data_IF_756171114587
#
_entry.id   IF_756171114587
#
_cell.length_a   1.000
_cell.length_b   1.000
_cell.length_c   1.000
_cell.angle_alpha   90.00
_cell.angle_beta   90.00
_cell.angle_gamma   90.00
#
_symmetry.space_group_name_H-M   'P 1'
#
loop_
_entity.id
_entity.type
_entity.pdbx_description
1 polymer ?
#
# COMPACT_ATOMS: atom_id res chain seq x y z
N UNK A 1 -38.36 23.57 0.94
CA UNK A 1 -37.12 22.85 0.15
C UNK A 1 -35.68 23.11 0.81
N UNK A 2 -35.22 22.50 1.37
CA UNK A 2 -34.13 22.00 1.36
C UNK A 2 -32.95 21.63 0.22
N UNK A 3 -32.03 22.80 0.40
CA UNK A 3 -30.70 22.20 -0.79
C UNK A 3 -30.48 21.80 -0.20
N UNK A 4 -30.04 20.28 -0.74
CA UNK A 4 -29.36 19.36 -1.01
C UNK A 4 -27.94 20.37 -1.56
N UNK A 5 -26.79 20.91 -0.14
CA UNK A 5 -25.68 20.44 -0.49
C UNK A 5 -24.84 19.82 -1.08
N UNK A 6 -24.43 19.23 -1.64
CA UNK A 6 -23.76 18.57 -3.16
C UNK A 6 -21.72 19.09 -2.15
N UNK A 7 -21.57 18.85 -1.28
CA UNK A 7 -20.22 19.19 -0.77
C UNK A 7 -19.77 18.53 -1.95
N UNK A 8 -19.19 19.01 -2.99
CA UNK A 8 -18.24 19.34 -3.99
C UNK A 8 -16.75 19.62 -3.40
N UNK A 9 -16.74 18.78 -1.82
CA UNK A 9 -15.00 18.65 -1.23
C UNK A 9 -14.40 18.41 -2.91
N UNK A 10 -13.79 19.46 -3.32
CA UNK A 10 -12.13 18.71 -3.96
C UNK A 10 -11.23 18.52 -3.11
N UNK A 11 -11.47 17.81 -2.55
CA UNK A 11 -10.20 17.10 -1.57
C UNK A 11 -9.55 16.58 -2.71
N UNK A 12 -8.22 17.31 -2.58
CA UNK A 12 -7.17 16.85 -3.02
C UNK A 12 -6.41 15.49 -2.57
N UNK A 13 -6.34 14.79 -3.44
CA UNK A 13 -5.90 13.37 -2.67
C UNK A 13 -4.04 13.62 -3.43
N UNK A 14 -3.51 12.79 -2.01
CA UNK A 14 -2.15 12.45 -2.50
C UNK A 14 -1.87 11.11 -2.14
N UNK A 15 -0.61 10.84 -3.55
CA UNK A 15 -0.42 9.24 -3.85
C UNK A 15 1.20 9.38 -3.77
N UNK A 16 1.25 8.50 -2.50
CA UNK A 16 2.39 7.56 -1.89
C UNK A 16 3.24 6.71 -2.44
N UNK A 17 3.87 6.18 -2.97
CA UNK A 17 4.64 4.66 -2.95
C UNK A 17 5.55 4.46 -2.07
N UNK A 18 5.03 3.57 -1.25
CA UNK A 18 6.10 3.08 -0.31
C UNK A 18 6.89 1.45 -0.38
N UNK A 19 8.38 1.53 -0.06
CA UNK A 19 8.85 0.72 -0.58
C UNK A 19 9.75 0.50 0.51
N UNK A 20 11.06 -0.56 -0.20
CA UNK A 20 12.48 -0.90 0.59
C UNK A 20 13.27 -0.61 -0.06
N UNK A 21 14.72 0.02 0.06
CA UNK A 21 16.01 -0.14 -0.99
C UNK A 21 16.98 -0.71 0.26
N UNK A 22 17.73 -1.51 -0.64
CA UNK A 22 19.18 -2.48 -0.03
C UNK A 22 20.22 -1.69 -0.36
N UNK A 23 21.61 -1.33 0.38
CA UNK A 23 22.39 -1.21 -0.34
C UNK A 23 23.24 -2.41 -0.77
N UNK A 24 23.15 -3.13 -2.55
CA UNK A 24 24.05 -3.96 -2.98
C UNK A 24 25.39 -3.61 -2.54
N UNK A 25 26.44 -2.36 -2.21
CA UNK A 25 27.66 -2.13 -2.12
C UNK A 25 28.93 -2.88 -0.79
N UNK A 26 27.45 -2.58 0.04
CA UNK A 26 28.17 -2.43 1.56
C UNK A 26 28.37 -3.70 2.40
N UNK A 27 29.64 -4.52 2.67
CA UNK A 27 29.86 -5.08 3.49
C UNK A 27 29.61 -5.36 4.50
N UNK A 28 29.93 -4.09 4.77
CA UNK A 28 29.73 -3.48 6.33
C UNK A 28 28.55 -3.54 7.08
N UNK A 29 27.33 -3.07 6.17
CA UNK A 29 25.99 -3.17 6.41
C UNK A 29 25.07 -4.41 5.48
N UNK A 30 25.41 -5.46 5.68
CA UNK A 30 25.16 -6.76 5.57
C UNK A 30 23.55 -6.51 5.87
N UNK A 31 23.11 -5.92 4.36
CA UNK A 31 22.02 -6.25 4.20
C UNK A 31 20.56 -5.16 5.30
N UNK A 32 21.28 -4.32 5.63
CA UNK A 32 20.15 -2.89 5.96
C UNK A 32 19.24 -2.84 4.87
N UNK A 33 17.74 -3.35 5.18
CA UNK A 33 16.94 -2.63 4.52
C UNK A 33 15.99 -1.60 5.20
N UNK A 34 16.18 -0.08 4.49
CA UNK A 34 15.41 1.09 4.71
C UNK A 34 14.07 1.12 4.60
N UNK A 35 13.42 1.77 4.99
CA UNK A 35 11.97 2.28 4.49
C UNK A 35 12.50 3.64 3.73
N UNK A 36 11.46 3.32 2.09
CA UNK A 36 11.16 4.51 1.55
C UNK A 36 9.75 5.23 1.47
N UNK A 37 9.73 6.35 1.26
CA UNK A 37 8.17 6.85 0.46
C UNK A 37 8.26 7.64 -0.47
N UNK A 38 8.06 7.57 -1.99
CA UNK A 38 7.81 8.81 -2.78
C UNK A 38 6.66 9.17 -3.17
N UNK A 39 6.30 10.50 -3.17
CA UNK A 39 5.13 11.37 -3.88
C UNK A 39 5.34 10.81 -5.14
N UNK A 40 3.76 10.38 -5.35
CA UNK A 40 3.65 9.57 -7.37
C UNK A 40 3.32 11.00 -7.60
N UNK A 41 2.35 11.69 -6.69
CA UNK A 41 1.61 13.45 -7.14
C UNK A 41 0.79 13.43 -6.26
N UNK A 42 -0.22 14.70 -6.97
CA UNK A 42 -1.54 15.07 -6.12
C UNK A 42 -2.21 14.97 -7.31
N UNK A 43 -3.67 14.68 -6.85
CA UNK A 43 -4.91 14.74 -7.97
C UNK A 43 -6.19 15.29 -7.36
N UNK A 44 -6.56 15.50 -8.26
CA UNK A 44 -8.10 16.48 -8.15
C UNK A 44 -9.21 15.05 -7.72
N UNK A 45 -8.77 13.68 -8.36
CA UNK A 45 -10.04 12.57 -8.76
C UNK A 45 -9.42 11.13 -8.02
N UNK A 46 -10.23 10.70 -7.74
CA UNK A 46 -9.97 9.11 -7.59
C UNK A 46 -9.69 8.36 -8.60
N UNK A 47 -10.30 8.42 -9.49
CA UNK A 47 -10.25 7.83 -10.83
C UNK A 47 -8.47 8.24 -11.46
N UNK A 48 -7.87 9.40 -11.59
CA UNK A 48 -6.73 9.93 -12.22
C UNK A 48 -5.86 9.40 -10.76
N UNK A 49 -5.83 9.28 -9.25
CA UNK A 49 -4.73 8.94 -8.25
C UNK A 49 -4.59 7.28 -8.74
N UNK A 50 -5.63 6.61 -8.64
CA UNK A 50 -5.53 5.17 -9.10
C UNK A 50 -4.80 4.95 -10.37
N UNK A 51 -5.43 5.57 -11.06
CA UNK A 51 -4.98 5.59 -12.53
C UNK A 51 -3.44 5.29 -12.41
N UNK A 52 -3.50 7.18 -11.98
CA UNK A 52 -1.28 7.20 -12.03
C UNK A 52 -0.59 6.70 -11.33
N UNK A 53 -1.15 5.69 -10.51
CA UNK A 53 -0.69 4.97 -9.14
C UNK A 53 -0.05 3.26 -10.03
N UNK A 54 -1.13 3.21 -10.80
CA UNK A 54 -0.93 2.06 -11.17
C UNK A 54 -0.07 2.17 -12.24
N UNK A 55 -0.34 3.49 -12.78
CA UNK A 55 0.83 3.71 -14.15
C UNK A 55 2.33 3.38 -13.97
N UNK A 56 2.43 4.60 -12.67
CA UNK A 56 3.64 4.38 -11.92
C UNK A 56 4.77 2.78 -11.30
N UNK A 57 3.76 2.24 -10.78
CA UNK A 57 4.21 0.93 -9.82
C UNK A 57 4.41 0.07 -11.91
N UNK A 58 3.92 0.10 -12.79
CA UNK A 58 3.69 -0.91 -13.73
C UNK A 58 5.12 -0.58 -14.16
N UNK A 59 5.29 1.11 -14.80
CA UNK A 59 6.73 1.63 -15.36
C UNK A 59 7.65 1.57 -14.44
N UNK A 60 7.59 0.84 -13.35
CA UNK A 60 8.70 0.99 -11.95
C UNK A 60 9.99 2.13 -11.74
N UNK A 61 8.90 3.15 -12.20
CA UNK A 61 9.48 4.59 -11.62
C UNK A 61 9.98 4.73 -10.43
N UNK A 62 9.87 3.86 -9.28
CA UNK A 62 10.32 3.96 -8.18
C UNK A 62 12.03 2.92 -7.75
N UNK A 63 12.22 2.64 -8.99
CA UNK A 63 13.57 2.00 -9.39
C UNK A 63 14.64 3.41 -9.85
N UNK A 64 13.51 3.99 -10.94
CA UNK A 64 14.46 4.88 -11.42
C UNK A 64 14.78 6.13 -10.29
N UNK A 65 14.59 6.40 -9.71
CA UNK A 65 14.26 7.92 -8.76
C UNK A 65 15.08 7.53 -7.69
N UNK A 66 15.73 6.46 -7.61
CA UNK A 66 16.94 5.88 -6.33
C UNK A 66 18.08 5.98 -7.89
N UNK A 67 18.47 6.98 -7.95
CA UNK A 67 19.54 6.93 -8.81
C UNK A 67 20.87 7.23 -8.49
N UNK A 68 21.70 6.03 -8.08
CA UNK A 68 22.79 5.97 -7.13
C UNK A 68 22.87 4.32 -7.44
N UNK A 69 24.25 4.13 -8.38
CA UNK A 69 24.67 2.45 -8.44
C UNK A 69 24.37 1.32 -7.42
N UNK A 70 23.78 1.61 -6.49
CA UNK A 70 24.37 0.66 -5.21
C UNK A 70 22.95 0.30 -4.98
N UNK A 71 21.82 1.04 -5.13
CA UNK A 71 20.30 0.56 -4.56
C UNK A 71 19.69 -0.42 -5.32
N UNK A 72 19.54 -1.46 -4.70
CA UNK A 72 17.88 -2.56 -5.20
C UNK A 72 16.73 -1.96 -3.97
N UNK A 73 15.56 -0.90 -5.05
CA UNK A 73 14.47 -0.64 -4.24
C UNK A 73 13.42 -1.39 -5.02
N UNK A 74 12.32 -1.76 -3.73
CA UNK A 74 11.61 -2.31 -4.60
C UNK A 74 9.85 -1.65 -3.54
N UNK A 75 9.10 -1.51 -4.58
CA UNK A 75 7.73 -1.09 -4.21
C UNK A 75 7.15 -1.91 -2.93
N UNK A 76 6.43 -1.91 -2.35
CA UNK A 76 5.23 -2.54 -1.31
C UNK A 76 3.73 -2.52 -1.37
N UNK A 77 3.60 -1.05 -1.53
CA UNK A 77 1.99 -0.64 -1.42
C UNK A 77 2.10 0.95 -2.08
N UNK A 78 1.49 0.89 -2.30
CA UNK A 78 0.74 2.35 -3.09
C UNK A 78 -0.46 3.17 -1.73
N UNK A 79 0.14 4.43 -0.90
CA UNK A 79 -1.34 4.96 -0.15
C UNK A 79 -1.50 5.96 -0.94
N UNK A 80 -3.23 6.26 -1.13
CA UNK A 80 -3.53 7.42 -1.64
C UNK A 80 -4.36 7.98 -0.32
N UNK A 81 -3.74 9.20 -0.03
CA UNK A 81 -4.72 9.87 1.28
C UNK A 81 -5.24 11.25 0.63
N UNK A 82 -6.00 11.36 1.43
CA UNK A 82 -6.71 12.80 1.00
C UNK A 82 -5.98 14.15 2.50
N UNK A 83 -6.69 15.47 2.41
CA UNK A 83 -5.97 15.93 2.60
C UNK A 83 -6.08 16.78 4.26
N UNK A 84 -6.66 15.53 4.57
CA UNK A 84 -6.69 15.46 5.92
C UNK A 84 -5.95 13.99 6.67
N UNK A 85 -4.81 14.02 5.39
CA UNK A 85 -3.84 12.43 5.78
C UNK A 85 -5.20 11.62 5.82
N UNK A 86 -5.77 11.21 5.89
CA UNK A 86 -6.93 10.15 5.97
C UNK A 86 -6.53 8.83 4.74
N UNK A 87 -6.40 7.52 5.56
CA UNK A 87 -6.43 6.89 4.65
C UNK A 87 -7.59 6.65 3.59
N UNK A 88 -7.36 6.35 2.12
CA UNK A 88 -8.74 6.30 1.01
C UNK A 88 -8.39 5.49 0.09
N UNK A 89 -7.16 4.83 -0.33
CA UNK A 89 -6.86 3.66 -0.93
C UNK A 89 -5.76 3.07 -0.71
N UNK A 90 -5.51 2.20 -0.56
CA UNK A 90 -4.54 0.98 -0.73
C UNK A 90 -4.41 0.08 -2.04
N UNK A 91 -2.94 0.42 -2.74
CA UNK A 91 -3.08 -0.48 -3.46
C UNK A 91 -1.36 -1.82 -2.42
N UNK A 92 -1.52 -2.97 -3.27
CA UNK A 92 -0.33 -3.52 -2.41
C UNK A 92 0.52 -3.96 -3.80
N UNK A 93 1.77 -3.91 -4.13
CA UNK A 93 2.53 -4.26 -5.41
C UNK A 93 2.65 -5.42 -5.70
N UNK A 94 2.53 -6.04 -6.58
CA UNK A 94 2.32 -7.22 -6.57
C UNK A 94 3.31 -7.31 -8.26
N UNK A 95 4.88 -6.72 -8.28
CA UNK A 95 5.75 -6.91 -9.24
C UNK A 95 5.42 -5.71 -9.72
N UNK A 96 4.92 -5.68 -11.50
CA UNK A 96 4.45 -4.83 -11.83
C UNK A 96 2.79 -4.07 -12.03
N UNK A 97 1.88 -4.88 -11.35
CA UNK A 97 0.82 -4.77 -10.79
C UNK A 97 0.19 -4.23 -9.19
N UNK A 98 -0.65 -3.52 -9.26
CA UNK A 98 -1.17 -3.36 -8.44
C UNK A 98 -2.38 -3.92 -7.81
N UNK A 99 -3.00 -4.49 -6.89
CA UNK A 99 -3.72 -5.27 -5.97
C UNK A 99 -4.30 -4.50 -4.89
N UNK A 100 -5.12 -3.79 -5.54
CA UNK A 100 -6.19 -2.42 -4.73
C UNK A 100 -7.17 -3.37 -3.21
N UNK A 101 -6.65 -2.37 -2.00
CA UNK A 101 -7.32 -3.18 -1.05
C UNK A 101 -8.80 -2.84 -0.85
N UNK A 102 -10.00 -3.79 -0.84
CA UNK A 102 -10.70 -3.18 -0.75
C UNK A 102 -11.28 -2.84 0.40
N UNK A 103 -11.80 -1.99 0.60
CA UNK A 103 -12.51 -0.82 1.93
C UNK A 103 -13.11 -1.65 2.85
N UNK A 104 -13.45 -2.28 3.82
CA UNK A 104 -14.49 -3.04 4.89
C UNK A 104 -15.66 -2.49 4.84
N UNK A 105 -16.53 -3.56 4.52
CA UNK A 105 -17.63 -2.66 3.83
C UNK A 105 -18.85 -2.70 4.95
N UNK A 106 -18.70 -2.65 6.19
CA UNK A 106 -19.35 -2.64 7.62
C UNK A 106 -18.50 -2.24 8.55
N UNK A 107 -18.98 -1.13 9.91
CA UNK A 107 -18.24 -1.61 10.80
C UNK A 107 -17.73 -2.73 11.65
N UNK A 108 -19.07 -3.90 11.57
CA UNK A 108 -18.44 -5.21 12.22
C UNK A 108 -17.39 -5.82 11.34
N UNK A 109 -17.20 -5.46 10.27
CA UNK A 109 -15.94 -6.22 9.27
C UNK A 109 -14.39 -5.52 9.70
N UNK A 110 -14.42 -4.03 9.60
CA UNK A 110 -13.62 -2.89 10.38
C UNK A 110 -12.88 -3.82 11.78
N UNK A 111 -14.40 -3.52 12.36
CA UNK A 111 -13.52 -4.28 14.01
C UNK A 111 -12.78 -5.42 13.87
N UNK A 112 -13.30 -6.60 12.82
CA UNK A 112 -13.03 -7.78 12.81
C UNK A 112 -11.43 -7.11 12.15
N UNK A 113 -11.39 -6.73 11.62
CA UNK A 113 -10.17 -6.41 10.81
C UNK A 113 -9.04 -5.52 11.63
N UNK A 114 -8.95 -4.69 12.83
CA UNK A 114 -8.97 -4.53 13.73
C UNK A 114 -8.34 -5.56 14.70
N UNK A 115 -9.02 -6.06 15.13
CA UNK A 115 -8.50 -7.27 16.14
C UNK A 115 -7.09 -8.17 15.49
N UNK A 116 -7.48 -8.33 13.76
CA UNK A 116 -6.90 -9.37 13.35
C UNK A 116 -5.28 -8.94 12.79
N UNK A 117 -5.10 -6.78 12.90
CA UNK A 117 -4.48 -6.02 13.17
C UNK A 117 -3.77 -6.79 14.27
N UNK A 118 -4.04 -6.22 15.11
CA UNK A 118 -3.66 -6.19 16.64
C UNK A 118 -2.72 -7.43 16.88
N UNK A 119 -3.56 -8.95 16.24
CA UNK A 119 -2.76 -9.98 16.76
C UNK A 119 -2.44 -10.17 15.68
N UNK A 120 -1.93 -10.05 14.87
CA UNK A 120 -0.46 -10.18 13.77
C UNK A 120 0.76 -9.29 14.38
N UNK A 121 0.37 -7.99 14.46
CA UNK A 121 1.36 -7.17 15.40
C UNK A 121 1.63 -7.75 16.65
N UNK A 122 1.03 -7.99 17.23
CA UNK A 122 1.97 -9.20 18.50
C UNK A 122 2.52 -10.43 17.84
N UNK A 123 2.11 -11.24 16.50
CA UNK A 123 3.02 -12.16 16.39
C UNK A 123 3.89 -11.67 15.78
N UNK A 124 4.10 -10.87 14.90
CA UNK A 124 4.91 -9.86 14.67
C UNK A 124 6.60 -9.51 15.15
N UNK A 125 6.10 -8.81 16.39
CA UNK A 125 6.86 -8.59 17.30
C UNK A 125 7.83 -9.93 18.28
N UNK A 126 6.80 -11.15 18.27
CA UNK A 126 7.13 -12.11 18.66
C UNK A 126 8.34 -13.15 17.98
N UNK A 127 8.20 -12.71 16.69
CA UNK A 127 8.87 -13.22 15.31
C UNK A 127 9.92 -12.44 15.49
N UNK A 128 9.96 -11.35 15.38
CA UNK A 128 11.25 -10.24 15.28
C UNK A 128 11.96 -10.90 16.15
N UNK A 129 11.78 -11.39 17.66
CA UNK A 129 12.85 -11.74 18.98
C UNK A 129 13.12 -12.95 18.62
N UNK A 130 12.55 -13.85 17.45
CA UNK A 130 13.11 -15.47 17.57
C UNK A 130 14.23 -15.82 16.77
N UNK A 131 14.25 -14.86 15.43
CA UNK A 131 14.88 -15.83 14.41
C UNK A 131 15.97 -14.53 14.61
N UNK A 132 17.02 -15.37 14.56
CA UNK A 132 18.84 -15.25 13.80
C UNK A 132 18.36 -15.23 12.37
N UNK A 133 18.44 -13.89 11.77
CA UNK A 133 18.16 -13.75 10.48
C UNK A 133 18.62 -14.38 9.48
N UNK A 134 19.84 -15.43 9.69
CA UNK A 134 20.30 -16.15 8.85
C UNK A 134 19.75 -17.34 8.38
N UNK A 135 18.70 -17.86 9.97
CA UNK A 135 18.00 -18.94 9.77
C UNK A 135 17.15 -18.82 8.92
N UNK A 136 16.47 -17.60 8.68
CA UNK A 136 14.62 -17.28 7.93
C UNK A 136 15.11 -17.36 6.33
N UNK A 137 16.13 -16.58 6.53
CA UNK A 137 16.94 -16.54 4.72
C UNK A 137 17.10 -18.16 4.18
N UNK A 138 17.32 -18.92 5.06
CA UNK A 138 17.63 -20.22 4.52
C UNK A 138 16.12 -21.25 4.18
N UNK A 139 15.22 -20.41 4.69
CA UNK A 139 14.06 -21.09 4.36
C UNK A 139 13.32 -21.04 3.28
N UNK A 140 13.61 -19.77 2.43
CA UNK A 140 12.66 -19.55 1.44
C UNK A 140 11.33 -18.92 2.01
N UNK A 141 11.01 -17.96 2.95
CA UNK A 141 9.80 -17.57 2.73
C UNK A 141 10.13 -17.04 4.25
N UNK A 142 10.43 -15.73 4.60
CA UNK A 142 10.60 -14.89 5.99
C UNK A 142 9.61 -15.08 6.41
N UNK A 143 8.52 -15.24 7.92
CA UNK A 143 7.71 -15.44 8.31
C UNK A 143 7.14 -13.96 8.78
N UNK A 144 8.34 -12.65 8.96
CA UNK A 144 7.92 -11.70 9.04
C UNK A 144 7.64 -11.17 7.77
N UNK A 145 8.18 -11.13 6.48
CA UNK A 145 7.81 -10.78 5.18
C UNK A 145 6.28 -11.35 5.23
N UNK A 146 5.86 -12.32 5.50
CA UNK A 146 4.39 -12.87 5.26
C UNK A 146 3.45 -12.25 6.17
N UNK A 147 3.72 -11.89 7.41
CA UNK A 147 3.16 -11.32 8.57
C UNK A 147 3.22 -9.51 8.29
N UNK A 148 4.22 -8.86 7.40
CA UNK A 148 4.26 -7.32 7.22
C UNK A 148 3.13 -7.20 5.66
N UNK A 149 3.15 -8.25 5.01
CA UNK A 149 2.07 -8.17 3.82
C UNK A 149 0.90 -8.35 4.15
N UNK A 150 0.60 -9.11 5.11
CA UNK A 150 -0.53 -9.01 5.61
C UNK A 150 -1.28 -8.13 6.10
N UNK A 151 -0.41 -7.68 7.34
CA UNK A 151 -1.02 -6.15 7.91
C UNK A 151 -0.78 -5.07 6.88
N UNK A 152 0.13 -5.16 5.93
CA UNK A 152 0.26 -3.91 4.92
C UNK A 152 -1.95 -4.07 4.42
N UNK A 153 -2.25 -5.15 4.20
CA UNK A 153 -3.36 -5.06 3.32
C UNK A 153 -4.57 -5.27 4.19
N UNK A 154 -4.07 -6.28 5.17
CA UNK A 154 -5.54 -5.21 6.33
C UNK A 154 -5.58 -3.77 6.93
N UNK A 155 -4.40 -2.97 6.86
CA UNK A 155 -4.52 -1.71 7.00
C UNK A 155 -5.19 -1.06 6.02
N UNK A 156 -4.57 -1.98 4.80
CA UNK A 156 -5.61 -1.11 3.26
C UNK A 156 -7.04 -1.17 3.24
N UNK A 157 -7.25 -1.98 4.36
CA UNK A 157 -9.00 -2.47 3.75
C UNK A 157 -9.26 -1.69 4.80
N UNK A 158 -8.80 -1.05 5.40
CA UNK A 158 -9.70 0.05 7.26
C UNK A 158 -9.57 1.55 6.63
N UNK A 159 -10.14 1.51 5.35
CA UNK A 159 -10.52 2.83 4.26
C UNK A 159 -11.26 4.03 5.57
N UNK A 160 -10.93 4.57 5.30
CA UNK A 160 -11.86 6.29 6.16
C UNK A 160 -13.16 5.99 5.67
N UNK A 161 -14.12 6.27 7.30
CA UNK A 161 -15.45 6.03 6.43
C UNK A 161 -16.44 7.10 5.83
N UNK A 162 -15.60 8.20 5.66
CA UNK A 162 -16.20 9.26 4.20
C UNK A 162 -15.46 8.71 3.05
N UNK A 163 -14.94 8.00 2.86
CA UNK A 163 -14.34 7.34 1.29
C UNK A 163 -14.57 5.97 0.89
N UNK A 164 -15.04 4.93 1.98
CA UNK A 164 -15.61 4.15 1.74
C UNK A 164 -16.34 3.68 0.11
N UNK A 165 -17.48 4.19 0.53
CA UNK A 165 -18.61 4.15 -0.95
C UNK A 165 -17.93 4.98 -2.33
N UNK A 166 -17.49 5.80 -1.92
CA UNK A 166 -16.67 6.35 -3.26
C UNK A 166 -15.58 5.36 -3.66
N UNK A 167 -14.81 4.81 -2.94
CA UNK A 167 -13.69 4.26 -3.04
C UNK A 167 -13.88 2.85 -3.68
N UNK A 168 -15.53 2.20 -3.13
CA UNK A 168 -15.76 0.78 -3.53
C UNK A 168 -16.35 1.10 -4.67
N UNK A 169 -16.94 2.23 -5.08
CA UNK A 169 -17.72 2.33 -6.92
C UNK A 169 -16.55 2.58 -7.42
N UNK A 170 -15.56 3.46 -7.44
CA UNK A 170 -14.41 3.69 -8.14
C UNK A 170 -13.29 2.07 -8.47
N UNK A 171 -13.17 1.81 -7.90
CA UNK A 171 -12.34 0.44 -7.75
C UNK A 171 -13.53 -0.65 -8.85
N UNK A 172 -15.02 -0.88 -8.22
CA UNK A 172 -15.63 -1.78 -9.08
C UNK A 172 -15.74 -0.88 -11.05
N UNK A 173 -15.52 0.08 -11.09
CA UNK A 173 -15.37 0.64 -12.24
C UNK A 173 -14.55 -0.08 -12.97
N UNK A 174 -13.06 0.64 -12.54
CA UNK A 174 -11.85 -0.08 -13.19
C UNK A 174 -11.55 -1.43 -12.73
N UNK A 175 -11.89 -2.41 -12.23
CA UNK A 175 -12.15 -3.78 -12.54
C UNK A 175 -13.09 -4.85 -13.53
N UNK A 176 -14.09 -3.43 -13.96
CA UNK A 176 -14.38 -3.68 -15.02
C UNK A 176 -14.09 -3.76 -16.61
N UNK A 177 -13.01 -2.11 -16.23
CA UNK A 177 -12.39 -2.10 -17.31
C UNK A 177 -11.28 -3.09 -17.48
N UNK A 178 -10.78 -3.60 -17.14
CA UNK A 178 -9.64 -4.24 -16.94
C UNK A 178 -9.74 -5.15 -18.55
N UNK A 179 -9.24 -5.39 -19.26
CA UNK A 179 -9.87 -6.57 -20.19
C UNK A 179 -8.80 -8.05 -19.33
N UNK A 180 -9.85 -8.84 -19.92
CA UNK A 180 -9.36 -9.94 -18.93
C UNK A 180 -7.69 -10.85 -20.22
N UNK A 181 -7.17 -10.61 -19.85
CA UNK A 181 -6.02 -10.98 -20.27
C UNK A 181 -5.60 -12.24 -20.27
N UNK A 182 -6.33 -12.88 -21.12
CA UNK A 182 -6.49 -14.28 -21.46
C UNK A 182 -5.26 -14.99 -22.24
#
# INVERSE_FOLDING_TARGET
MLHKLIHSQSSRLTATCHGVASNADCQQTRGGRFSLAIEIGQFGSLDDAIQQSAEYVREQRFEQQCDGERFVAMALYVDIRDDQEALVLRGIVLGQGTDWCMPARTRKEARSISMQIEQLSEEYVRQDFLVERVTAERLGSDPVERITERLAYLEGSLVSPTWRDRVTQALRKHLRQQPIQS
#
